data_IF_297586705163
#
_entry.id   IF_297586705163
#
_cell.length_a   1.000
_cell.length_b   1.000
_cell.length_c   1.000
_cell.angle_alpha   90.00
_cell.angle_beta   90.00
_cell.angle_gamma   90.00
#
_symmetry.space_group_name_H-M   'P 1'
#
loop_
_entity.id
_entity.type
_entity.pdbx_description
1 polymer ?
#
# COMPACT_ATOMS: atom_id res chain seq x y z
N UNK A 1 -6.38 -4.55 24.40
CA UNK A 1 -4.86 -4.94 23.97
C UNK A 1 -3.90 -4.52 24.68
N UNK A 2 -3.09 -5.42 25.28
CA UNK A 2 -2.00 -5.16 25.94
C UNK A 2 -0.97 -4.18 25.19
N UNK A 3 -0.01 -3.51 25.93
CA UNK A 3 0.72 -2.64 25.57
C UNK A 3 1.89 -3.27 24.29
N UNK A 4 2.30 -4.69 24.51
CA UNK A 4 3.06 -5.26 23.81
C UNK A 4 2.25 -5.76 22.53
N UNK A 5 1.24 -5.97 22.10
CA UNK A 5 0.77 -6.04 21.26
C UNK A 5 -0.24 -4.82 20.38
N UNK A 6 -0.08 -3.91 20.85
CA UNK A 6 0.02 -2.32 20.58
C UNK A 6 1.07 -2.23 19.13
N UNK A 7 2.12 -2.43 20.64
CA UNK A 7 4.06 -2.13 19.82
C UNK A 7 3.99 -2.58 18.85
N UNK A 8 3.41 -4.47 18.46
CA UNK A 8 3.83 -5.24 17.83
C UNK A 8 2.71 -4.34 16.83
N UNK A 9 1.59 -4.62 16.95
CA UNK A 9 0.34 -3.86 15.19
C UNK A 9 1.01 -2.68 14.89
N UNK A 10 1.88 -1.75 15.94
CA UNK A 10 2.33 -0.74 15.36
C UNK A 10 3.75 -0.69 14.24
N UNK A 11 4.74 -1.48 14.93
CA UNK A 11 6.03 -1.70 14.13
C UNK A 11 5.20 -2.36 13.03
N UNK A 12 4.03 -3.86 12.62
CA UNK A 12 3.86 -4.57 11.73
C UNK A 12 3.29 -3.15 10.32
N UNK A 13 2.32 -2.58 11.05
CA UNK A 13 1.84 -1.28 10.31
C UNK A 13 2.49 -0.11 9.35
N UNK A 14 3.86 0.38 10.25
CA UNK A 14 4.46 1.40 9.97
C UNK A 14 5.89 0.82 9.07
N UNK A 15 6.04 -0.71 9.45
CA UNK A 15 6.96 -1.24 8.72
C UNK A 15 7.37 -1.94 7.49
N UNK A 16 5.53 -2.47 7.26
CA UNK A 16 4.85 -3.01 5.98
C UNK A 16 4.97 -1.61 4.63
N UNK A 17 4.89 -0.60 5.42
CA UNK A 17 4.34 0.70 4.08
C UNK A 17 5.28 0.37 3.09
N UNK A 18 4.18 0.17 1.68
CA UNK A 18 4.95 0.08 0.86
C UNK A 18 4.37 0.72 -0.17
N UNK A 19 4.70 2.11 -0.99
CA UNK A 19 4.14 3.02 -1.90
C UNK A 19 4.02 2.71 -3.66
N UNK A 20 2.89 2.65 -4.18
CA UNK A 20 2.58 2.95 -5.33
C UNK A 20 2.01 4.46 -6.40
N UNK A 21 2.73 3.50 -7.44
CA UNK A 21 3.12 4.77 -8.68
C UNK A 21 1.94 4.75 -9.79
N UNK A 22 1.67 5.64 -9.94
CA UNK A 22 0.64 6.12 -11.70
C UNK A 22 1.61 7.25 -12.06
N UNK A 23 2.01 6.69 -13.41
CA UNK A 23 2.55 8.02 -14.08
C UNK A 23 3.99 8.46 -13.90
N UNK A 24 5.14 7.98 -13.03
CA UNK A 24 5.71 8.03 -11.87
C UNK A 24 5.50 9.64 -10.99
N UNK A 25 4.16 9.72 -10.68
CA UNK A 25 3.82 10.38 -9.40
C UNK A 25 3.39 9.26 -8.82
N UNK A 26 3.80 9.47 -7.26
CA UNK A 26 3.53 8.59 -6.32
C UNK A 26 1.82 8.95 -5.45
N UNK A 27 1.14 7.62 -6.19
CA UNK A 27 -0.28 8.68 -5.44
C UNK A 27 -0.96 7.65 -4.63
N UNK A 28 -0.07 6.62 -3.93
CA UNK A 28 -0.94 5.55 -2.90
C UNK A 28 0.34 4.88 -2.01
N UNK A 29 -0.31 4.06 -1.37
CA UNK A 29 0.70 3.40 -0.16
C UNK A 29 -0.82 2.09 0.44
N UNK A 30 0.64 1.18 0.81
CA UNK A 30 -0.30 -0.20 1.57
C UNK A 30 0.42 -0.27 2.63
N UNK A 31 -0.52 -0.80 3.51
CA UNK A 31 0.23 -1.33 4.69
C UNK A 31 -0.30 -2.91 4.72
N UNK A 32 0.48 -3.62 5.43
CA UNK A 32 -0.16 -4.94 5.63
C UNK A 32 -0.12 -5.90 6.93
N UNK A 33 -1.06 -6.00 7.79
CA UNK A 33 -0.85 -6.15 8.89
C UNK A 33 -2.09 -7.47 9.60
N UNK A 34 -1.21 -8.67 10.03
CA UNK A 34 -1.83 -9.60 10.00
C UNK A 34 -2.50 -10.43 9.32
N UNK A 35 -2.25 -10.19 7.47
CA UNK A 35 -2.37 -10.73 6.56
C UNK A 35 -3.67 -9.72 5.83
N UNK A 36 -4.36 -8.75 6.28
CA UNK A 36 -4.78 -7.65 5.84
C UNK A 36 -4.26 -6.88 4.93
N UNK A 37 -4.63 -6.27 4.04
CA UNK A 37 -4.15 -5.34 3.19
C UNK A 37 -4.81 -3.95 2.79
N UNK A 38 -4.54 -3.12 3.95
CA UNK A 38 -5.06 -1.15 3.74
C UNK A 38 -4.04 -0.61 2.55
N UNK A 39 -4.57 0.00 1.66
CA UNK A 39 -4.46 0.70 0.35
C UNK A 39 -4.84 2.20 1.18
N UNK A 40 -4.23 3.37 0.94
CA UNK A 40 -4.75 4.27 1.60
C UNK A 40 -4.17 5.67 -0.39
N UNK A 41 -4.95 6.30 -0.55
CA UNK A 41 -4.62 6.97 -1.78
C UNK A 41 -3.93 8.36 -1.03
N UNK A 42 -3.13 9.39 -1.89
CA UNK A 42 -2.68 10.27 -1.37
C UNK A 42 -3.10 11.44 -2.22
N UNK A 43 -2.60 12.70 -1.10
CA UNK A 43 -3.67 14.05 -1.06
C UNK A 43 -3.15 14.48 -3.12
N UNK A 44 -3.62 13.55 -4.25
CA UNK A 44 -3.52 13.75 -5.29
C UNK A 44 -4.53 13.45 -6.07
N UNK A 45 -4.96 14.22 -7.54
CA UNK A 45 -6.10 14.11 -8.25
C UNK A 45 -6.49 12.10 -8.52
N UNK A 46 -7.53 12.00 -7.59
CA UNK A 46 -8.14 10.77 -8.47
C UNK A 46 -7.75 10.10 -7.21
N UNK A 47 -7.11 10.34 -6.48
CA UNK A 47 -6.40 9.56 -4.82
C UNK A 47 -6.86 10.23 -4.14
N UNK A 48 -7.01 11.02 -3.71
CA UNK A 48 -7.52 11.87 -2.76
C UNK A 48 -8.83 11.39 -1.88
N UNK A 49 -8.56 10.68 -0.66
CA UNK A 49 -9.64 10.31 -0.13
C UNK A 49 -9.81 8.14 -0.44
N UNK A 50 -9.38 8.07 -1.04
CA UNK A 50 -9.48 6.72 -1.02
C UNK A 50 -8.48 5.75 -0.30
N UNK A 51 -9.73 5.08 0.43
CA UNK A 51 -9.32 4.22 1.67
C UNK A 51 -9.83 2.48 0.54
N UNK A 52 -9.27 1.59 0.85
CA UNK A 52 -9.52 0.29 0.46
C UNK A 52 -9.13 -0.67 1.62
N UNK A 53 -9.51 -2.02 2.06
CA UNK A 53 -8.91 -3.00 2.46
C UNK A 53 -9.96 -4.53 1.56
N UNK A 54 -8.09 -4.94 1.69
CA UNK A 54 -8.37 -6.15 0.47
C UNK A 54 -8.19 -7.31 1.79
N UNK A 55 -8.72 -8.37 2.02
CA UNK A 55 -8.49 -9.37 2.75
C UNK A 55 -7.36 -10.63 2.45
N UNK A 56 -7.45 -10.55 0.51
CA UNK A 56 -6.08 -11.39 0.44
C UNK A 56 -5.33 -10.14 -0.72
N UNK A 57 -3.99 -11.28 -0.78
CA UNK A 57 -2.97 -10.36 -1.57
C UNK A 57 -3.81 -10.69 -3.10
N UNK A 58 -4.52 -11.26 -3.37
CA UNK A 58 -4.65 -11.50 -5.03
C UNK A 58 -5.43 -10.54 -5.32
N UNK A 59 -6.88 -9.89 -4.55
CA UNK A 59 -7.48 -8.72 -4.59
C UNK A 59 -6.71 -7.70 -4.56
N UNK A 60 -5.93 -7.23 -3.59
CA UNK A 60 -4.90 -6.13 -3.76
C UNK A 60 -4.22 -5.98 -5.28
N UNK A 61 -3.25 -6.89 -5.79
CA UNK A 61 -2.41 -7.12 -7.21
C UNK A 61 -3.71 -7.05 -8.10
N UNK A 62 -5.09 -7.96 -8.06
CA UNK A 62 -6.10 -7.09 -9.26
C UNK A 62 -6.31 -6.08 -9.41
N UNK A 63 -6.80 -5.03 -8.24
CA UNK A 63 -7.04 -4.14 -8.20
C UNK A 63 -5.71 -2.60 -8.11
N UNK A 64 -4.68 -3.51 -7.89
CA UNK A 64 -3.10 -2.57 -8.44
C UNK A 64 -3.32 -2.11 -9.79
N UNK A 65 -3.21 -3.98 -10.26
CA UNK A 65 -3.86 -3.89 -12.04
C UNK A 65 -4.55 -3.52 -12.87
N UNK A 66 -5.75 -3.50 -12.31
CA UNK A 66 -6.77 -2.41 -13.07
C UNK A 66 -6.45 -1.44 -12.85
N UNK A 67 -5.89 -0.84 -12.25
CA UNK A 67 -6.02 0.82 -11.81
C UNK A 67 -4.19 1.40 -12.18
N UNK A 68 -3.53 0.37 -13.09
CA UNK A 68 -2.22 0.71 -13.87
C UNK A 68 -1.31 1.22 -12.79
N UNK A 69 -0.85 0.71 -11.40
CA UNK A 69 -0.53 1.13 -10.44
C UNK A 69 0.99 0.13 -10.73
N UNK A 70 1.80 0.01 -10.08
CA UNK A 70 3.28 0.07 -9.59
C UNK A 70 4.16 -0.22 -8.43
N UNK A 71 4.40 -0.36 -7.86
CA UNK A 71 5.04 -0.56 -6.51
C UNK A 71 6.76 0.09 -7.19
N UNK A 72 7.21 0.72 -6.34
CA UNK A 72 7.97 1.79 -6.04
C UNK A 72 9.42 0.70 -6.35
N UNK A 73 9.34 -0.06 -5.33
CA UNK A 73 10.59 -0.94 -5.53
C UNK A 73 10.86 -1.68 -7.37
N UNK A 74 9.51 -1.86 -8.33
CA UNK A 74 9.48 -1.96 -9.42
C UNK A 74 10.61 -1.06 -10.31
N UNK A 75 9.95 0.55 -9.87
CA UNK A 75 10.94 1.65 -10.41
C UNK A 75 12.18 1.60 -10.11
N UNK A 76 12.76 1.42 -9.15
CA UNK A 76 14.22 1.17 -9.00
C UNK A 76 14.78 -0.03 -9.62
N UNK A 77 14.23 -0.79 -9.99
CA UNK A 77 14.65 -2.08 -10.67
C UNK A 77 14.78 -1.55 -11.98
N UNK A 78 14.52 -0.66 -12.47
CA UNK A 78 14.52 -0.44 -13.86
C UNK A 78 15.20 1.13 -15.15
N UNK A 79 16.45 1.23 -13.29
CA UNK A 79 16.82 2.12 -13.41
C UNK A 79 18.76 1.67 -13.87
N UNK A 80 18.65 0.61 -14.69
CA UNK A 80 19.90 -0.07 -14.93
C UNK A 80 20.70 -0.25 -16.24
#
# INVERSE_FOLDING_TARGET
MTDSARKEYLNQFFGSKRYLYQDNERVAHIHVVNGTYYFHGHIVPGWQGVKKTFDTAEELETYIKQHGLEYEEQKQLTLF
#
